data_IF_709548196576
#
_entry.id   IF_709548196576
#
_cell.length_a   1.000
_cell.length_b   1.000
_cell.length_c   1.000
_cell.angle_alpha   90.00
_cell.angle_beta   90.00
_cell.angle_gamma   90.00
#
_symmetry.space_group_name_H-M   'P 1'
#
loop_
_entity.id
_entity.type
_entity.pdbx_description
1 polymer ?
#
# COMPACT_ATOMS: atom_id res chain seq x y z
N UNK A 1 -35.50 17.69 79.06
CA UNK A 1 -33.97 18.38 78.22
C UNK A 1 -33.88 18.05 76.62
N UNK A 2 -33.60 19.58 76.39
CA UNK A 2 -33.37 19.44 74.92
C UNK A 2 -31.85 19.48 74.58
N UNK A 3 -31.86 18.83 73.61
CA UNK A 3 -30.74 18.54 73.09
C UNK A 3 -29.93 19.63 72.00
N UNK A 4 -29.28 20.34 71.39
CA UNK A 4 -29.25 21.74 70.92
C UNK A 4 -28.78 20.71 69.46
N UNK A 5 -29.30 21.08 68.26
CA UNK A 5 -28.85 20.73 66.74
C UNK A 5 -27.87 21.50 66.44
N UNK A 6 -26.93 20.88 66.43
CA UNK A 6 -24.93 21.28 66.29
C UNK A 6 -25.40 21.67 64.47
N UNK A 7 -25.50 22.51 63.58
CA UNK A 7 -25.29 23.33 62.38
C UNK A 7 -23.97 22.43 62.26
N UNK A 8 -23.97 21.82 60.79
CA UNK A 8 -22.22 21.59 60.14
C UNK A 8 -22.27 22.69 59.22
N UNK A 9 -21.39 23.98 59.55
CA UNK A 9 -21.16 25.60 58.62
C UNK A 9 -19.49 24.69 58.40
N UNK A 10 -19.52 25.12 57.01
CA UNK A 10 -18.23 25.57 56.63
C UNK A 10 -17.26 23.98 56.18
N UNK A 11 -17.29 23.27 55.96
CA UNK A 11 -16.30 22.43 54.75
C UNK A 11 -16.18 22.85 53.31
N UNK A 12 -15.40 24.17 53.47
CA UNK A 12 -15.00 25.01 51.92
C UNK A 12 -14.10 24.12 51.87
N UNK A 13 -14.39 23.76 49.97
CA UNK A 13 -13.15 22.69 49.23
C UNK A 13 -12.60 23.97 49.19
N UNK A 14 -11.38 23.39 50.01
CA UNK A 14 -10.03 23.63 49.29
C UNK A 14 -9.70 22.57 48.12
N UNK A 15 -10.31 22.83 46.86
CA UNK A 15 -9.63 22.79 45.87
C UNK A 15 -8.25 22.98 45.32
N UNK A 16 -7.75 22.32 46.24
CA UNK A 16 -5.94 22.04 45.32
C UNK A 16 -5.98 22.86 44.02
N UNK A 17 -5.02 23.98 43.74
CA UNK A 17 -4.96 24.61 42.47
C UNK A 17 -4.19 23.44 41.48
N UNK A 18 -5.29 22.30 40.68
CA UNK A 18 -4.18 21.56 39.92
C UNK A 18 -3.47 22.21 39.22
N UNK A 19 -1.87 22.39 39.19
CA UNK A 19 -1.00 23.19 38.89
C UNK A 19 -1.31 22.67 37.05
N UNK A 20 -2.05 23.44 36.16
CA UNK A 20 -2.19 23.17 34.94
C UNK A 20 -1.08 22.54 34.25
N UNK A 21 -1.14 21.21 33.91
CA UNK A 21 -0.27 20.49 33.30
C UNK A 21 0.13 21.53 31.67
N UNK A 22 1.30 22.22 31.61
CA UNK A 22 1.06 23.02 30.42
C UNK A 22 1.37 22.01 29.02
N UNK A 23 0.24 22.52 28.55
CA UNK A 23 -0.07 21.67 27.22
C UNK A 23 1.38 21.17 25.73
N UNK A 24 1.79 19.88 26.06
CA UNK A 24 3.21 19.73 25.18
C UNK A 24 2.75 19.42 23.90
N UNK A 25 2.39 20.23 23.11
CA UNK A 25 1.57 19.32 22.08
C UNK A 25 2.82 19.04 20.57
N UNK A 26 4.48 19.79 21.28
CA UNK A 26 4.95 19.62 20.44
C UNK A 26 6.23 17.92 20.71
N UNK A 27 6.62 17.38 19.73
CA UNK A 27 7.67 16.47 19.84
C UNK A 27 8.71 16.74 18.82
N UNK A 28 10.36 16.34 19.65
CA UNK A 28 11.53 16.16 19.62
C UNK A 28 11.15 14.54 19.18
N UNK A 29 11.59 14.30 17.90
CA UNK A 29 11.95 12.46 17.70
C UNK A 29 13.12 12.50 17.07
N UNK A 30 13.72 10.99 17.04
CA UNK A 30 13.96 10.69 15.73
C UNK A 30 13.63 9.99 14.66
N UNK A 31 13.58 10.89 13.13
CA UNK A 31 12.78 10.58 12.02
C UNK A 31 13.51 9.83 11.25
N UNK A 32 12.81 9.95 9.94
CA UNK A 32 14.08 9.64 8.20
C UNK A 32 13.38 10.47 7.27
N UNK A 33 14.17 10.67 7.19
CA UNK A 33 14.70 11.25 5.39
C UNK A 33 14.41 10.12 4.52
N UNK A 34 13.69 9.95 3.22
CA UNK A 34 13.54 9.33 2.74
C UNK A 34 14.68 10.01 1.26
N UNK A 35 15.24 9.13 0.46
CA UNK A 35 16.14 9.68 -0.44
C UNK A 35 15.76 8.26 -1.36
N UNK A 36 15.58 8.70 -2.65
CA UNK A 36 15.67 8.18 -4.15
C UNK A 36 17.01 8.28 -4.39
N UNK A 37 17.75 6.74 -5.06
CA UNK A 37 18.87 6.69 -5.99
C UNK A 37 19.00 6.85 -7.19
N UNK A 38 19.27 7.85 -7.93
CA UNK A 38 19.32 8.27 -9.69
C UNK A 38 20.76 8.17 -10.01
N UNK A 39 21.68 7.66 -11.27
CA UNK A 39 22.84 8.26 -11.15
C UNK A 39 23.53 8.30 -10.34
N UNK A 40 23.71 7.24 -9.16
CA UNK A 40 24.58 7.29 -8.04
C UNK A 40 24.24 8.76 -6.95
N UNK A 41 23.45 9.63 -7.50
CA UNK A 41 23.02 10.70 -6.57
C UNK A 41 22.08 10.10 -5.50
N UNK A 42 21.65 10.69 -4.41
CA UNK A 42 20.92 10.37 -3.13
C UNK A 42 19.81 12.36 -3.45
N UNK A 43 18.79 11.74 -3.97
CA UNK A 43 17.97 12.93 -3.99
C UNK A 43 17.06 12.88 -2.81
N UNK A 44 16.51 13.73 -2.36
CA UNK A 44 15.92 13.76 -1.07
C UNK A 44 14.34 13.95 -2.00
N UNK A 45 13.42 12.74 -0.45
CA UNK A 45 12.20 12.56 -1.27
C UNK A 45 11.22 13.96 -0.50
N UNK A 46 11.07 15.18 -1.11
CA UNK A 46 10.09 16.03 -0.91
C UNK A 46 8.39 15.48 -0.46
N UNK A 47 8.03 14.99 -1.43
CA UNK A 47 6.57 14.25 -1.13
C UNK A 47 6.57 12.79 -1.53
N UNK A 48 5.63 12.12 -0.87
CA UNK A 48 5.24 10.81 -1.20
C UNK A 48 3.85 10.80 -1.66
N UNK A 49 3.04 10.67 -3.02
CA UNK A 49 1.91 10.61 -3.86
C UNK A 49 1.62 9.28 -4.10
N UNK A 50 0.39 8.34 -4.41
CA UNK A 50 -0.42 7.52 -4.68
C UNK A 50 0.82 6.47 -5.52
N UNK A 51 1.24 7.23 -6.75
CA UNK A 51 2.18 6.86 -7.89
C UNK A 51 3.56 7.86 -7.80
N UNK A 52 3.80 8.15 -7.36
CA UNK A 52 4.86 9.19 -7.93
C UNK A 52 5.98 9.65 -6.66
N UNK A 53 6.69 10.00 -6.71
CA UNK A 53 7.59 10.38 -5.89
C UNK A 53 8.06 11.89 -6.32
N UNK A 54 8.07 13.00 -5.49
CA UNK A 54 8.20 14.28 -5.69
C UNK A 54 9.53 14.52 -5.54
N UNK A 55 11.07 14.65 -6.18
CA UNK A 55 11.88 14.71 -5.00
C UNK A 55 12.94 16.47 -5.55
N UNK A 56 13.60 16.70 -4.58
CA UNK A 56 13.68 17.94 -4.33
C UNK A 56 15.57 18.16 -5.61
N UNK A 57 15.14 19.94 -5.85
CA UNK A 57 14.37 20.82 -5.34
C UNK A 57 13.25 21.14 -5.39
N UNK A 58 12.75 22.09 -4.68
CA UNK A 58 11.22 21.89 -5.09
C UNK A 58 10.30 22.11 -6.23
N UNK A 59 9.50 21.67 -6.85
CA UNK A 59 8.90 21.58 -8.15
C UNK A 59 9.77 20.61 -8.92
N UNK A 60 10.82 19.25 -8.43
CA UNK A 60 11.90 18.02 -9.21
C UNK A 60 11.17 17.35 -9.85
N UNK A 61 11.50 16.52 -10.70
CA UNK A 61 11.37 15.64 -11.10
C UNK A 61 10.23 14.65 -10.80
N UNK A 62 9.13 14.71 -11.46
CA UNK A 62 7.95 13.34 -10.93
C UNK A 62 8.57 12.11 -11.29
N UNK A 63 9.08 11.27 -10.41
CA UNK A 63 9.36 9.85 -10.43
C UNK A 63 8.46 8.91 -10.39
N UNK A 64 7.73 8.03 -11.24
CA UNK A 64 6.91 7.18 -11.08
C UNK A 64 7.45 6.06 -10.26
N UNK A 65 6.71 6.05 -9.16
CA UNK A 65 6.56 4.98 -8.06
C UNK A 65 7.73 3.52 -8.26
N UNK A 66 6.59 2.89 -9.58
CA UNK A 66 7.44 2.26 -10.08
C UNK A 66 9.32 2.15 -10.60
N UNK A 67 9.03 3.50 -10.95
CA UNK A 67 10.63 3.32 -11.75
C UNK A 67 11.56 4.10 -10.42
N UNK A 68 11.13 3.94 -9.35
CA UNK A 68 12.13 4.43 -7.93
C UNK A 68 12.65 3.08 -7.66
N UNK A 69 13.90 2.46 -7.89
CA UNK A 69 14.69 1.18 -8.14
C UNK A 69 14.64 0.67 -6.17
N UNK A 70 14.93 1.62 -5.29
CA UNK A 70 14.91 1.88 -3.70
C UNK A 70 15.37 2.98 -3.43
N UNK A 71 14.24 2.95 -2.30
CA UNK A 71 14.30 3.94 -1.29
C UNK A 71 15.39 4.16 -0.33
N UNK A 72 16.65 4.90 -0.37
CA UNK A 72 17.31 4.96 0.86
C UNK A 72 16.67 5.88 1.63
N UNK A 73 17.54 6.05 2.86
CA UNK A 73 16.92 6.88 4.05
C UNK A 73 18.20 7.60 5.07
N UNK A 74 17.55 7.94 5.55
CA UNK A 74 18.73 9.04 6.58
C UNK A 74 17.87 9.59 7.93
N UNK A 75 18.78 8.69 9.58
CA UNK A 75 18.12 9.20 10.41
C UNK A 75 18.34 10.48 10.93
N UNK A 76 17.32 11.22 11.30
CA UNK A 76 17.27 12.83 11.22
C UNK A 76 16.68 13.39 12.29
N UNK A 77 17.14 14.03 13.39
CA UNK A 77 16.50 14.45 14.74
C UNK A 77 15.24 15.45 14.03
N UNK A 78 14.17 15.39 14.08
CA UNK A 78 12.76 15.83 13.73
C UNK A 78 12.22 16.43 14.97
N UNK A 79 11.43 17.88 14.74
CA UNK A 79 10.54 18.31 15.73
C UNK A 79 9.27 18.19 14.81
N UNK A 80 8.12 17.95 15.39
CA UNK A 80 6.75 18.32 14.82
C UNK A 80 5.59 18.50 15.80
N UNK A 81 4.43 19.35 15.16
CA UNK A 81 3.24 19.61 16.21
C UNK A 81 2.82 18.11 15.80
N UNK A 82 1.28 18.18 16.57
CA UNK A 82 0.15 17.26 16.21
C UNK A 82 1.04 15.92 16.55
N UNK A 83 1.16 15.46 17.98
CA UNK A 83 1.52 13.81 17.78
C UNK A 83 0.54 13.00 17.72
N UNK A 84 0.89 12.18 16.67
CA UNK A 84 0.01 10.89 16.60
C UNK A 84 -0.15 10.08 17.27
N UNK A 85 -1.36 9.22 17.81
CA UNK A 85 -1.22 7.62 18.86
C UNK A 85 -1.62 6.92 17.83
N UNK A 86 -0.14 5.84 18.27
CA UNK A 86 -0.91 4.18 17.11
C UNK A 86 -1.15 3.96 18.29
N UNK A 87 -2.39 2.99 18.57
CA UNK A 87 -2.37 2.05 19.31
C UNK A 87 -2.94 0.98 19.07
N UNK A 88 -3.20 -0.79 19.51
CA UNK A 88 -3.56 -1.78 19.03
C UNK A 88 -2.79 -2.25 18.11
N UNK A 89 -1.18 -1.83 18.21
CA UNK A 89 -0.38 -2.12 16.83
C UNK A 89 -0.53 -4.04 17.11
N UNK A 90 -0.53 -4.74 16.01
CA UNK A 90 -0.11 -6.12 15.73
C UNK A 90 0.21 -6.25 14.38
N UNK A 91 0.97 -7.19 14.44
CA UNK A 91 1.82 -7.91 12.84
C UNK A 91 0.95 -9.38 12.89
N UNK A 92 1.00 -9.16 11.54
CA UNK A 92 0.48 -10.99 11.43
C UNK A 92 1.14 -11.50 10.09
N UNK A 93 2.40 -12.08 9.84
CA UNK A 93 2.70 -12.69 8.86
C UNK A 93 1.30 -13.80 8.71
N UNK A 94 1.09 -13.87 7.03
CA UNK A 94 -0.43 -14.58 6.59
C UNK A 94 0.32 -14.98 4.97
N UNK A 95 -0.99 -15.56 4.33
CA UNK A 95 -0.36 -16.11 2.88
C UNK A 95 -1.58 -15.08 1.97
N UNK A 96 -0.82 -14.82 0.87
CA UNK A 96 -1.78 -14.53 -0.66
C UNK A 96 -2.40 -15.44 -0.57
N UNK A 97 -3.38 -14.85 -1.88
CA UNK A 97 -4.50 -15.83 -2.19
C UNK A 97 -4.02 -17.04 -3.18
N UNK A 98 -2.39 -16.77 -3.16
CA UNK A 98 -1.66 -17.33 -4.36
C UNK A 98 -1.22 -18.61 -3.45
N UNK A 99 -1.02 -18.49 -2.70
CA UNK A 99 -0.33 -18.88 -1.59
C UNK A 99 -0.75 -20.02 -0.48
N UNK A 100 -2.27 -19.40 -0.22
CA UNK A 100 -3.69 -20.36 0.54
C UNK A 100 -3.16 -21.68 -0.28
N UNK A 101 -2.88 -22.49 0.44
CA UNK A 101 -3.21 -24.06 0.88
C UNK A 101 -4.52 -24.33 0.40
N UNK A 102 -5.21 -23.83 0.62
CA UNK A 102 -6.91 -24.22 0.29
C UNK A 102 -7.50 -23.70 -1.39
N UNK A 103 -6.75 -22.60 -1.74
CA UNK A 103 -7.04 -22.27 -3.10
C UNK A 103 -6.17 -22.92 -3.81
N UNK A 104 -5.23 -23.44 -3.98
CA UNK A 104 -3.95 -24.11 -4.50
C UNK A 104 -4.95 -26.03 -4.13
N UNK A 105 -5.38 -26.33 -3.34
CA UNK A 105 -6.01 -27.79 -3.02
C UNK A 105 -7.19 -27.18 -4.11
N UNK A 106 -8.27 -26.28 -4.21
CA UNK A 106 -9.27 -26.13 -5.03
C UNK A 106 -8.78 -26.08 -6.41
N UNK A 107 -7.89 -25.10 -6.72
CA UNK A 107 -7.10 -25.28 -7.91
C UNK A 107 -6.81 -26.95 -8.80
N UNK A 108 -6.16 -27.79 -7.98
CA UNK A 108 -5.43 -29.21 -7.94
C UNK A 108 -6.90 -30.08 -8.36
N UNK A 109 -8.26 -29.50 -7.09
CA UNK A 109 -9.16 -30.22 -7.04
C UNK A 109 -10.16 -30.40 -8.69
N UNK A 110 -10.37 -29.15 -9.00
CA UNK A 110 -10.80 -28.38 -10.32
C UNK A 110 -9.77 -29.01 -11.70
N UNK A 111 -8.63 -28.99 -11.71
CA UNK A 111 -7.49 -29.82 -12.69
C UNK A 111 -7.81 -31.02 -12.64
N UNK A 112 -8.36 -31.87 -11.51
CA UNK A 112 -8.30 -33.25 -11.66
C UNK A 112 -9.77 -33.70 -12.25
N UNK A 113 -10.90 -32.43 -11.68
CA UNK A 113 -12.20 -32.59 -12.16
C UNK A 113 -12.10 -32.66 -14.17
N UNK A 114 -11.19 -31.62 -14.07
CA UNK A 114 -11.23 -31.42 -15.98
C UNK A 114 -10.33 -32.48 -16.58
N UNK A 115 -9.58 -32.90 -16.11
CA UNK A 115 -9.07 -34.24 -16.54
C UNK A 115 -9.45 -35.40 -16.49
N UNK A 116 -10.63 -35.83 -15.39
CA UNK A 116 -11.13 -36.33 -15.62
C UNK A 116 -13.03 -36.73 -16.68
N UNK A 117 -13.13 -35.72 -16.84
CA UNK A 117 -14.01 -35.33 -17.72
C UNK A 117 -13.53 -35.47 -18.99
N UNK A 118 -12.38 -34.98 -19.25
CA UNK A 118 -11.44 -35.07 -20.51
C UNK A 118 -11.16 -36.46 -20.71
N UNK A 119 -11.05 -37.40 -20.09
CA UNK A 119 -10.65 -38.92 -20.20
C UNK A 119 -12.17 -39.49 -20.27
N UNK A 120 -13.46 -39.01 -19.50
CA UNK A 120 -14.57 -39.93 -20.10
C UNK A 120 -15.09 -39.34 -21.65
N UNK A 121 -14.68 -38.42 -22.02
CA UNK A 121 -15.23 -37.98 -23.31
C UNK A 121 -14.24 -38.63 -24.12
N UNK A 122 -13.00 -38.99 -24.33
CA UNK A 122 -12.24 -39.85 -24.83
C UNK A 122 -12.57 -41.01 -24.58
N UNK A 123 -13.09 -41.71 -23.53
CA UNK A 123 -13.90 -43.26 -23.76
C UNK A 123 -15.22 -43.00 -24.25
N UNK A 124 -15.80 -41.97 -23.57
CA UNK A 124 -17.49 -42.02 -25.11
C UNK A 124 -17.13 -42.37 -26.39
N UNK A 125 -16.17 -41.18 -26.78
CA UNK A 125 -15.71 -41.60 -28.17
C UNK A 125 -15.62 -42.53 -28.45
N UNK A 126 -14.36 -43.31 -27.62
CA UNK A 126 -13.79 -44.45 -27.98
C UNK A 126 -14.88 -45.79 -28.37
N UNK A 127 -16.00 -45.38 -27.04
CA UNK A 127 -17.46 -46.54 -26.91
C UNK A 127 -17.96 -45.64 -28.52
N UNK A 128 -18.21 -45.03 -28.66
CA UNK A 128 -19.21 -44.88 -30.02
C UNK A 128 -18.35 -45.00 -30.91
N UNK A 129 -17.14 -44.86 -31.52
CA UNK A 129 -16.57 -45.46 -32.76
C UNK A 129 -16.58 -47.12 -32.14
N UNK A 130 -16.26 -47.99 -31.27
CA UNK A 130 -16.31 -49.34 -31.07
C UNK A 130 -17.82 -49.40 -31.45
N UNK A 131 -19.17 -48.72 -31.19
CA UNK A 131 -20.63 -49.23 -31.61
C UNK A 131 -20.15 -48.58 -33.18
N UNK A 132 -19.81 -47.74 -33.35
CA UNK A 132 -20.04 -47.62 -35.28
C UNK A 132 -19.28 -48.78 -36.07
N UNK A 133 -18.06 -49.36 -35.26
CA UNK A 133 -17.48 -50.61 -35.63
C UNK A 133 -18.50 -51.80 -36.00
N UNK A 134 -18.99 -52.10 -34.99
CA UNK A 134 -19.75 -52.75 -34.78
C UNK A 134 -21.52 -53.46 -35.50
N UNK A 135 -21.65 -51.81 -35.83
CA UNK A 135 -22.85 -51.74 -36.50
C UNK A 135 -22.51 -51.46 -37.92
N UNK A 136 -21.41 -51.37 -38.15
CA UNK A 136 -20.77 -51.88 -39.47
C UNK A 136 -20.30 -53.76 -39.96
N UNK A 137 -19.75 -53.77 -38.77
CA UNK A 137 -19.89 -55.53 -38.66
C UNK A 137 -21.43 -56.46 -39.12
N UNK A 138 -22.56 -55.49 -38.01
CA UNK A 138 -23.87 -55.92 -38.29
C UNK A 138 -24.13 -55.75 -39.91
N UNK A 139 -24.01 -54.34 -40.99
CA UNK A 139 -24.22 -54.74 -42.18
C UNK A 139 -23.41 -55.40 -42.94
N UNK A 140 -22.09 -56.21 -43.03
CA UNK A 140 -21.29 -56.32 -43.46
C UNK A 140 -22.15 -58.33 -43.24
N UNK A 141 -22.41 -58.27 -42.22
CA UNK A 141 -23.34 -60.22 -41.74
C UNK A 141 -24.88 -60.03 -42.72
N UNK A 142 -25.24 -58.94 -42.52
CA UNK A 142 -26.47 -58.88 -43.15
C UNK A 142 -26.38 -58.83 -44.75
N UNK A 143 -25.55 -58.66 -44.71
CA UNK A 143 -24.83 -58.34 -46.69
C UNK A 143 -24.86 -59.54 -47.29
N UNK A 144 -24.36 -60.72 -45.93
CA UNK A 144 -23.50 -61.60 -46.68
C UNK A 144 -25.10 -62.91 -46.23
N UNK A 145 -25.75 -62.77 -45.49
CA UNK A 145 -26.66 -63.39 -45.43
C UNK A 145 -27.68 -63.51 -46.16
N UNK A 146 -27.85 -62.00 -46.98
CA UNK A 146 -28.46 -61.59 -48.28
C UNK A 146 -28.06 -62.30 -49.60
N UNK A 147 -26.31 -62.79 -49.51
CA UNK A 147 -25.63 -63.01 -50.97
C UNK A 147 -26.09 -64.43 -50.72
N UNK A 148 -25.77 -65.41 -49.69
CA UNK A 148 -26.19 -66.96 -49.20
C UNK A 148 -27.54 -66.99 -49.72
N UNK A 149 -28.78 -66.35 -49.50
CA UNK A 149 -30.43 -66.66 -49.85
C UNK A 149 -30.04 -66.28 -51.08
N UNK A 150 -29.81 -65.53 -51.99
CA UNK A 150 -29.65 -65.58 -53.17
C UNK A 150 -29.41 -66.34 -54.05
N UNK A 151 -28.10 -66.65 -53.13
CA UNK A 151 -27.09 -68.39 -53.80
C UNK A 151 -27.89 -69.48 -53.74
N UNK A 152 -28.67 -69.78 -52.58
CA UNK A 152 -29.35 -70.88 -52.29
C UNK A 152 -30.31 -70.90 -53.08
N UNK A 153 -31.22 -69.47 -53.70
CA UNK A 153 -32.46 -69.61 -54.41
C UNK A 153 -31.82 -69.56 -55.99
N UNK A 154 -30.80 -69.06 -55.93
CA UNK A 154 -30.70 -69.74 -57.84
C UNK A 154 -30.43 -70.90 -57.74
N UNK A 155 -29.53 -71.91 -56.83
CA UNK A 155 -29.26 -73.20 -56.86
C UNK A 155 -30.77 -73.94 -56.70
N UNK A 156 -31.94 -73.37 -55.97
CA UNK A 156 -32.78 -74.19 -56.34
C UNK A 156 -33.68 -73.97 -57.75
N UNK A 157 -33.51 -72.86 -58.64
CA UNK A 157 -33.66 -72.96 -59.58
C UNK A 157 -33.11 -73.28 -60.79
N UNK A 158 -31.99 -73.60 -60.23
CA UNK A 158 -31.07 -73.94 -61.73
C UNK A 158 -31.66 -75.46 -62.34
N UNK A 159 -32.07 -75.69 -63.28
CA UNK A 159 -32.77 -76.48 -64.15
C UNK A 159 -31.98 -77.57 -64.14
N UNK A 160 -31.63 -79.09 -63.25
CA UNK A 160 -30.82 -79.60 -63.24
C UNK A 160 -30.37 -80.47 -64.68
N UNK A 161 -31.43 -80.19 -66.06
CA UNK A 161 -31.00 -80.84 -67.17
C UNK A 161 -30.36 -80.11 -68.01
N UNK A 162 -30.07 -78.61 -67.70
CA UNK A 162 -28.87 -77.91 -68.64
C UNK A 162 -27.58 -79.02 -69.01
N UNK A 163 -26.86 -79.01 -69.89
CA UNK A 163 -26.10 -79.93 -70.55
C UNK A 163 -24.06 -79.44 -69.55
N UNK A 164 -24.51 -78.41 -68.83
CA UNK A 164 -23.24 -78.07 -68.15
C UNK A 164 -23.23 -78.04 -67.10
N UNK A 165 -24.14 -78.60 -66.12
CA UNK A 165 -24.42 -78.63 -64.74
C UNK A 165 -23.91 -79.82 -64.31
N UNK A 166 -22.71 -79.65 -63.42
CA UNK A 166 -22.00 -80.94 -63.06
C UNK A 166 -22.68 -80.79 -61.61
N UNK A 167 -23.83 -81.75 -60.71
CA UNK A 167 -23.63 -81.52 -59.49
C UNK A 167 -22.38 -82.26 -58.81
N UNK A 168 -21.54 -81.72 -57.73
CA UNK A 168 -20.67 -82.22 -57.07
C UNK A 168 -18.77 -81.74 -57.95
N UNK A 169 -18.93 -80.62 -59.06
CA UNK A 169 -17.58 -80.62 -59.83
C UNK A 169 -16.79 -79.61 -59.16
N UNK A 170 -17.16 -78.90 -58.56
CA UNK A 170 -17.06 -77.15 -57.80
C UNK A 170 -16.14 -77.56 -56.50
N UNK A 171 -15.12 -77.96 -56.28
CA UNK A 171 -14.20 -77.82 -55.13
C UNK A 171 -13.37 -77.07 -55.67
N UNK A 172 -13.31 -75.87 -56.27
CA UNK A 172 -12.36 -75.17 -56.72
C UNK A 172 -12.71 -73.86 -57.65
N UNK A 173 -14.28 -73.17 -57.68
CA UNK A 173 -14.37 -72.02 -57.84
C UNK A 173 -14.43 -71.22 -56.80
N UNK A 174 -13.49 -70.54 -56.37
CA UNK A 174 -13.55 -69.56 -55.26
C UNK A 174 -14.64 -68.89 -55.53
N UNK A 175 -15.97 -68.27 -54.59
CA UNK A 175 -16.89 -67.57 -54.84
C UNK A 175 -16.71 -66.01 -55.30
N UNK A 176 -15.24 -65.30 -55.67
CA UNK A 176 -14.68 -64.46 -56.11
C UNK A 176 -14.71 -64.62 -57.54
N UNK A 177 -14.84 -66.11 -58.14
CA UNK A 177 -15.05 -66.42 -59.77
C UNK A 177 -16.19 -65.88 -60.31
N UNK A 178 -17.37 -65.62 -59.58
CA UNK A 178 -18.38 -66.05 -60.08
C UNK A 178 -18.99 -64.54 -59.33
N UNK A 179 -18.78 -63.63 -58.85
CA UNK A 179 -18.91 -62.52 -58.91
C UNK A 179 -18.20 -61.41 -58.38
N UNK A 180 -17.39 -60.48 -59.33
CA UNK A 180 -15.83 -59.81 -58.64
C UNK A 180 -16.54 -58.53 -57.42
N UNK A 181 -18.15 -58.69 -57.17
CA UNK A 181 -18.15 -57.53 -56.00
C UNK A 181 -17.88 -58.63 -54.87
N UNK A 182 -17.58 -60.26 -54.81
CA UNK A 182 -17.39 -60.72 -53.65
C UNK A 182 -16.04 -60.51 -53.09
N UNK A 183 -15.07 -60.25 -54.11
CA UNK A 183 -13.52 -59.96 -53.38
C UNK A 183 -13.44 -58.46 -52.80
N UNK A 184 -14.14 -57.65 -53.29
CA UNK A 184 -14.44 -56.69 -52.56
C UNK A 184 -14.78 -56.52 -51.08
N UNK A 185 -16.06 -57.21 -50.83
CA UNK A 185 -16.24 -57.79 -49.68
C UNK A 185 -15.77 -58.70 -48.48
N UNK A 186 -14.50 -59.25 -49.40
CA UNK A 186 -13.74 -60.31 -47.76
C UNK A 186 -12.70 -59.22 -47.94
N UNK A 187 -12.13 -58.12 -49.14
CA UNK A 187 -10.77 -57.27 -48.42
C UNK A 187 -11.46 -56.46 -47.40
N UNK A 188 -12.77 -55.90 -47.46
CA UNK A 188 -13.66 -54.93 -46.42
C UNK A 188 -13.95 -55.74 -45.36
N UNK A 189 -13.84 -57.09 -45.21
CA UNK A 189 -14.24 -58.05 -44.03
C UNK A 189 -12.79 -57.96 -43.05
N UNK A 190 -11.42 -58.41 -43.94
CA UNK A 190 -10.19 -58.53 -43.52
C UNK A 190 -9.90 -56.93 -43.03
N UNK A 191 -9.85 -55.74 -43.78
CA UNK A 191 -9.90 -54.55 -43.02
C UNK A 191 -10.45 -54.18 -41.66
N UNK A 192 -12.29 -54.59 -41.89
CA UNK A 192 -12.59 -54.59 -40.33
C UNK A 192 -12.62 -55.15 -39.54
N UNK A 193 -11.51 -56.22 -39.61
CA UNK A 193 -11.51 -56.94 -38.69
C UNK A 193 -9.62 -56.59 -37.81
N UNK A 194 -9.05 -56.03 -38.94
CA UNK A 194 -7.91 -55.39 -38.59
C UNK A 194 -7.83 -54.08 -37.40
N UNK A 195 -8.80 -53.27 -38.01
CA UNK A 195 -9.35 -52.29 -37.61
C UNK A 195 -9.99 -52.70 -36.32
N UNK A 196 -10.59 -53.47 -35.85
CA UNK A 196 -11.09 -53.62 -34.88
C UNK A 196 -10.23 -54.45 -33.29
N UNK A 197 -9.49 -55.31 -34.19
CA UNK A 197 -8.41 -55.92 -33.19
C UNK A 197 -7.62 -54.28 -32.47
N UNK A 198 -6.95 -53.45 -33.61
CA UNK A 198 -6.19 -52.14 -33.48
C UNK A 198 -6.89 -51.25 -32.14
N UNK A 199 -8.41 -51.20 -32.14
CA UNK A 199 -9.24 -50.69 -31.12
C UNK A 199 -9.10 -51.51 -30.11
N UNK A 200 -9.49 -52.62 -29.92
CA UNK A 200 -9.52 -53.48 -28.79
C UNK A 200 -8.01 -53.55 -27.77
N UNK A 201 -6.92 -53.55 -28.70
CA UNK A 201 -5.41 -53.07 -28.32
C UNK A 201 -5.62 -52.26 -27.49
N UNK A 202 -5.55 -50.85 -27.88
CA UNK A 202 -5.49 -49.65 -27.54
C UNK A 202 -7.07 -48.89 -26.32
N UNK A 203 -7.70 -49.75 -26.66
CA UNK A 203 -8.50 -49.76 -25.44
C UNK A 203 -8.00 -50.45 -23.89
N UNK A 204 -7.39 -51.98 -24.06
CA UNK A 204 -6.64 -52.47 -22.94
C UNK A 204 -5.95 -51.59 -22.64
N UNK A 205 -4.79 -50.45 -23.55
CA UNK A 205 -3.67 -50.20 -22.76
C UNK A 205 -4.21 -48.99 -22.13
N UNK A 206 -5.12 -48.25 -22.55
CA UNK A 206 -5.81 -46.94 -22.36
C UNK A 206 -5.92 -47.16 -20.28
N UNK A 207 -6.78 -48.37 -20.46
CA UNK A 207 -7.72 -48.96 -19.46
C UNK A 207 -6.45 -48.77 -18.24
N UNK A 208 -5.03 -49.82 -18.99
CA UNK A 208 -4.29 -50.42 -17.85
C UNK A 208 -3.39 -48.82 -17.57
N UNK A 209 -3.33 -47.84 -18.08
CA UNK A 209 -2.80 -46.63 -17.74
C UNK A 209 -3.67 -45.53 -16.68
N UNK A 210 -4.93 -45.67 -17.18
CA UNK A 210 -5.82 -44.89 -16.38
C UNK A 210 -5.78 -45.77 -14.41
N UNK A 211 -5.40 -47.12 -14.88
CA UNK A 211 -5.74 -47.98 -13.39
C UNK A 211 -4.58 -47.57 -12.30
N UNK A 212 -3.38 -47.00 -12.81
CA UNK A 212 -1.94 -46.82 -12.40
C UNK A 212 -2.96 -45.30 -12.01
N UNK A 213 -2.88 -44.40 -12.38
CA UNK A 213 -3.19 -43.31 -11.63
C UNK A 213 -4.00 -43.62 -10.47
N UNK A 214 -4.96 -44.52 -9.74
CA UNK A 214 -5.75 -44.30 -8.59
C UNK A 214 -5.02 -45.07 -8.28
N UNK A 215 -4.28 -45.69 -8.19
CA UNK A 215 -3.18 -46.40 -7.14
C UNK A 215 -1.85 -45.80 -6.97
N UNK A 216 -1.71 -44.20 -6.81
CA UNK A 216 -1.05 -43.76 -6.42
C UNK A 216 -0.64 -43.52 -5.20
N UNK A 217 0.20 -43.59 -4.50
CA UNK A 217 0.75 -43.60 -3.35
C UNK A 217 0.82 -42.04 -2.62
N UNK A 218 1.42 -41.53 -3.70
CA UNK A 218 1.63 -39.52 -3.40
C UNK A 218 0.58 -38.90 -3.21
N UNK A 219 -0.92 -39.56 -3.36
CA UNK A 219 -1.83 -38.90 -3.41
C UNK A 219 -2.67 -38.56 -2.17
N UNK A 220 -2.34 -39.57 -1.40
CA UNK A 220 -2.84 -39.36 0.15
C UNK A 220 -1.58 -38.23 0.87
N UNK A 221 -0.16 -38.70 0.82
CA UNK A 221 1.09 -37.56 1.34
C UNK A 221 0.40 -36.35 0.50
N UNK A 222 -0.09 -35.79 -0.10
CA UNK A 222 -0.07 -34.50 -0.60
C UNK A 222 -1.63 -34.08 -0.19
N UNK A 223 -2.82 -34.74 0.26
CA UNK A 223 -3.82 -34.30 0.54
C UNK A 223 -3.17 -34.34 2.31
N UNK A 224 -2.36 -34.43 3.12
CA UNK A 224 -1.92 -34.39 4.27
C UNK A 224 -1.36 -32.96 4.51
N UNK A 225 -0.18 -32.87 3.43
CA UNK A 225 0.51 -31.57 3.68
C UNK A 225 -0.66 -29.99 2.96
N UNK A 226 -1.41 -30.50 2.43
CA UNK A 226 -2.77 -29.04 1.64
C UNK A 226 -3.63 -29.27 3.23
N UNK A 227 -3.43 -29.90 4.22
CA UNK A 227 -4.30 -28.77 5.82
C UNK A 227 -2.90 -27.81 6.40
N UNK A 228 -1.83 -28.18 6.61
CA UNK A 228 -0.87 -27.18 6.72
C UNK A 228 -1.32 -25.79 6.52
N UNK A 229 -0.63 -24.75 7.54
CA UNK A 229 -0.25 -23.68 7.23
C UNK A 229 0.27 -23.12 5.66
N UNK A 230 -0.20 -22.42 5.13
CA UNK A 230 0.75 -21.91 3.69
C UNK A 230 1.79 -21.38 4.28
N UNK A 231 2.86 -21.68 3.46
CA UNK A 231 4.07 -20.80 3.91
C UNK A 231 3.54 -18.59 4.11
N UNK A 232 3.67 -17.90 4.98
CA UNK A 232 3.54 -17.23 5.14
C UNK A 232 4.45 -16.47 3.54
N UNK A 233 3.64 -15.34 3.26
CA UNK A 233 4.42 -14.60 1.80
C UNK A 233 4.10 -13.31 2.27
N UNK A 234 2.89 -12.90 2.79
CA UNK A 234 2.35 -11.45 3.46
C UNK A 234 2.33 -10.88 4.88
N UNK A 235 2.95 -9.73 5.30
CA UNK A 235 2.96 -8.84 6.39
C UNK A 235 1.34 -8.14 6.05
N UNK A 236 0.59 -8.55 6.95
CA UNK A 236 -0.58 -7.82 7.48
C UNK A 236 0.16 -7.08 9.21
N UNK A 237 0.16 -6.02 8.97
CA UNK A 237 0.01 -4.89 9.94
C UNK A 237 -1.61 -4.25 10.24
N UNK A 238 -2.09 -4.26 11.47
CA UNK A 238 -3.30 -3.61 11.70
C UNK A 238 -3.17 -2.78 13.23
N UNK A 239 -3.67 -1.11 13.23
CA UNK A 239 -3.68 -1.14 14.58
C UNK A 239 -4.30 0.32 14.37
N UNK A 240 -4.76 1.32 15.13
CA UNK A 240 -5.47 2.07 15.35
C UNK A 240 -4.91 3.60 15.29
N UNK A 241 -4.93 4.54 14.74
CA UNK A 241 -4.41 5.88 14.34
C UNK A 241 -5.63 6.67 14.90
N UNK A 242 -5.07 7.76 15.78
CA UNK A 242 -5.95 9.48 16.39
C UNK A 242 -4.98 10.18 16.39
N UNK A 243 -5.35 11.74 16.09
CA UNK A 243 -4.63 12.86 16.43
C UNK A 243 -5.41 13.78 17.04
N UNK A 244 -5.25 14.73 18.21
CA UNK A 244 -6.15 15.82 18.62
C UNK A 244 -6.14 16.55 17.63
N UNK A 245 -5.18 17.03 17.23
CA UNK A 245 -5.37 17.86 15.87
C UNK A 245 -5.81 17.41 15.10
N UNK A 246 -6.68 17.74 13.72
CA UNK A 246 -7.13 16.83 12.17
C UNK A 246 -5.75 16.93 11.93
N UNK A 247 -5.29 15.85 10.70
CA UNK A 247 -4.59 15.94 9.67
C UNK A 247 -5.63 15.74 8.48
N UNK A 248 -5.59 16.45 7.60
CA UNK A 248 -6.29 15.60 6.08
C UNK A 248 -5.95 15.54 5.26
N UNK A 249 -5.07 14.87 5.01
CA UNK A 249 -3.93 13.53 4.54
C UNK A 249 -2.86 13.46 4.79
N UNK A 250 -2.29 12.11 4.94
CA UNK A 250 -1.53 11.83 5.68
C UNK A 250 -1.45 10.32 4.81
N UNK A 251 0.36 9.94 4.82
CA UNK A 251 1.06 8.89 4.55
C UNK A 251 1.65 7.92 5.51
N UNK A 252 1.36 6.59 5.35
CA UNK A 252 2.25 5.96 6.23
C UNK A 252 3.64 5.25 5.42
N UNK A 253 4.76 5.33 5.72
CA UNK A 253 5.77 4.39 5.49
C UNK A 253 6.15 3.91 6.39
N UNK A 254 5.98 2.12 6.37
CA UNK A 254 6.81 1.02 6.80
C UNK A 254 7.63 0.65 6.15
N UNK A 255 8.56 0.58 7.65
CA UNK A 255 10.11 0.22 7.28
C UNK A 255 10.29 -1.40 8.27
N UNK A 256 10.65 -2.11 7.71
CA UNK A 256 10.88 -3.52 8.59
C UNK A 256 11.78 -4.39 8.22
N UNK A 257 12.55 -5.02 9.14
CA UNK A 257 13.76 -5.46 9.06
C UNK A 257 13.28 -7.59 8.80
N UNK A 258 14.32 -7.82 7.73
CA UNK A 258 13.19 -9.13 6.83
C UNK A 258 14.66 -9.65 7.11
N UNK A 259 14.27 -11.09 7.43
CA UNK A 259 15.02 -12.12 7.13
C UNK A 259 14.82 -13.16 6.10
N UNK A 260 15.28 -13.62 5.05
CA UNK A 260 14.93 -14.37 3.46
C UNK A 260 15.79 -14.85 3.31
N UNK A 261 15.58 -16.45 3.48
CA UNK A 261 16.63 -17.30 2.77
C UNK A 261 18.33 -17.18 3.62
N UNK A 262 18.16 -16.61 5.12
CA UNK A 262 19.51 -16.29 5.76
C UNK A 262 19.94 -14.98 5.52
N UNK A 263 19.29 -14.10 4.49
CA UNK A 263 20.16 -13.19 4.14
C UNK A 263 19.18 -11.70 5.31
N UNK A 264 19.81 -10.79 5.85
CA UNK A 264 18.80 -9.89 6.47
C UNK A 264 18.69 -8.92 5.31
N UNK A 265 17.05 -8.38 5.10
CA UNK A 265 17.13 -7.10 4.31
C UNK A 265 16.07 -5.95 4.83
N UNK A 266 16.15 -4.85 4.38
CA UNK A 266 14.87 -3.81 5.24
C UNK A 266 14.17 -3.99 3.82
N UNK A 267 12.50 -4.16 4.07
CA UNK A 267 11.38 -3.45 3.22
C UNK A 267 11.10 -2.38 3.59
N UNK A 268 11.07 -1.74 2.63
CA UNK A 268 9.94 -0.83 2.76
C UNK A 268 8.83 -0.40 1.68
N UNK A 269 7.66 0.24 2.03
CA UNK A 269 6.57 0.41 1.26
C UNK A 269 5.18 1.65 2.43
N UNK A 270 4.39 1.66 1.39
CA UNK A 270 4.06 2.88 1.80
C UNK A 270 2.50 2.79 1.45
N UNK A 271 1.56 3.38 2.32
CA UNK A 271 0.07 3.25 2.26
C UNK A 271 -0.64 4.76 2.56
N UNK A 272 -1.49 4.91 1.50
CA UNK A 272 -2.00 6.43 1.63
C UNK A 272 -3.09 6.32 3.09
N UNK A 273 -2.84 6.61 3.88
CA UNK A 273 -4.17 7.07 4.99
C UNK A 273 -5.01 7.67 5.35
N UNK A 274 -4.75 8.72 4.42
CA UNK A 274 -5.92 9.95 4.44
C UNK A 274 -6.32 10.52 5.81
N UNK A 275 -7.84 11.32 5.89
CA UNK A 275 -7.69 12.10 6.55
C UNK A 275 -7.49 11.32 8.64
N UNK A 276 -6.93 12.12 9.45
CA UNK A 276 -6.97 11.27 10.71
C UNK A 276 -7.57 12.50 11.69
N UNK A 277 -8.15 11.92 12.63
CA UNK A 277 -9.18 13.24 13.50
C UNK A 277 -8.77 12.32 15.19
N UNK A 278 -9.45 13.16 16.16
CA UNK A 278 -9.73 12.92 17.80
C UNK A 278 -9.99 11.80 17.42
N UNK A 279 -10.75 10.91 17.06
CA UNK A 279 -11.59 9.64 16.94
C UNK A 279 -10.55 8.27 16.47
N UNK A 280 -10.05 7.30 16.90
CA UNK A 280 -9.34 6.19 16.74
C UNK A 280 -9.97 5.67 15.41
N UNK A 281 -9.83 5.43 14.57
CA UNK A 281 -9.31 4.48 13.50
C UNK A 281 -8.98 3.57 13.30
N UNK A 282 -9.40 2.10 12.52
CA UNK A 282 -8.28 1.15 12.31
C UNK A 282 -8.17 1.45 11.01
N UNK A 283 -6.75 0.67 10.87
CA UNK A 283 -5.88 0.77 9.70
C UNK A 283 -5.52 -0.77 9.55
N UNK A 284 -5.34 -1.18 8.41
CA UNK A 284 -4.95 -2.58 8.05
C UNK A 284 -4.10 -2.03 7.08
N UNK A 285 -3.02 -2.80 7.01
CA UNK A 285 -1.72 -2.22 5.52
C UNK A 285 -1.51 -4.00 5.20
N UNK A 286 -1.61 -4.32 4.26
CA UNK A 286 -0.86 -5.07 3.61
C UNK A 286 0.07 -5.14 2.41
N UNK A 287 1.51 -5.99 3.01
CA UNK A 287 2.49 -6.15 2.27
C UNK A 287 2.43 -7.69 1.66
N UNK A 288 2.62 -7.79 0.01
CA UNK A 288 2.58 -9.44 -0.69
C UNK A 288 3.68 -9.23 -0.67
N UNK A 289 4.40 -10.36 -1.46
CA UNK A 289 5.68 -10.55 -2.33
C UNK A 289 6.86 -11.13 -1.55
N UNK A 290 6.61 -11.22 -0.22
CA UNK A 290 7.38 -12.22 0.64
C UNK A 290 7.93 -13.48 -0.21
N UNK A 291 9.64 -14.07 -0.13
CA UNK A 291 9.47 -15.54 -0.50
C UNK A 291 9.10 -16.00 0.86
N UNK A 292 8.42 -17.22 0.64
CA UNK A 292 7.89 -18.33 1.44
C UNK A 292 9.07 -18.47 2.69
N UNK A 293 8.74 -18.37 3.96
CA UNK A 293 9.54 -18.71 5.25
C UNK A 293 9.90 -17.38 5.34
N UNK A 294 9.57 -16.35 5.14
CA UNK A 294 10.40 -15.15 5.59
C UNK A 294 9.91 -14.84 7.32
N UNK A 295 10.97 -13.91 7.99
CA UNK A 295 10.64 -13.49 9.14
C UNK A 295 10.57 -12.28 9.49
N UNK A 296 10.09 -11.44 10.37
CA UNK A 296 10.28 -9.74 10.04
C UNK A 296 10.55 -9.64 11.90
N UNK A 297 11.48 -8.90 12.35
CA UNK A 297 12.71 -8.89 13.80
C UNK A 297 11.94 -7.36 13.75
N UNK A 298 12.16 -6.74 13.11
CA UNK A 298 11.30 -4.91 13.60
C UNK A 298 10.46 -4.37 12.66
N UNK A 299 9.55 -3.64 12.71
CA UNK A 299 8.94 -2.87 12.24
C UNK A 299 8.98 -1.82 12.90
N UNK A 300 9.05 -0.42 11.86
CA UNK A 300 8.69 0.75 12.13
C UNK A 300 7.92 1.41 11.62
N UNK A 301 7.04 2.25 12.17
CA UNK A 301 6.34 3.08 11.34
C UNK A 301 6.46 4.75 11.32
N UNK A 302 6.91 4.91 10.15
CA UNK A 302 6.64 6.84 10.03
C UNK A 302 5.38 7.36 9.10
N UNK A 303 4.87 8.33 9.68
CA UNK A 303 3.84 8.96 9.48
C UNK A 303 4.30 10.32 8.85
N UNK A 304 3.59 10.71 7.80
CA UNK A 304 4.01 11.88 7.01
C UNK A 304 3.05 12.79 6.83
N UNK A 305 2.80 13.93 6.44
CA UNK A 305 1.78 14.75 5.35
C UNK A 305 2.39 16.03 4.97
N UNK A 306 2.10 16.49 3.46
CA UNK A 306 2.57 17.24 3.00
C UNK A 306 4.05 16.86 2.77
N UNK A 307 4.93 16.23 3.10
CA UNK A 307 6.02 15.06 2.47
C UNK A 307 6.84 15.59 3.94
N UNK A 308 6.52 15.86 4.77
CA UNK A 308 6.75 16.25 6.29
C UNK A 308 6.33 15.64 7.29
N UNK A 309 7.15 14.45 7.94
CA UNK A 309 7.24 13.55 9.16
C UNK A 309 6.63 14.23 10.39
N UNK A 310 5.60 13.38 10.95
CA UNK A 310 4.93 13.47 12.19
C UNK A 310 4.87 12.61 13.27
N UNK A 311 5.57 13.10 14.50
CA UNK A 311 5.94 12.68 15.71
C UNK A 311 4.60 11.21 15.54
N UNK A 312 4.82 9.99 16.00
CA UNK A 312 4.26 8.89 16.76
C UNK A 312 4.52 9.03 17.70
N UNK A 313 3.63 8.27 19.00
CA UNK A 313 4.22 7.63 20.05
C UNK A 313 5.04 6.57 20.08
N UNK A 314 4.99 5.76 18.82
CA UNK A 314 6.19 4.88 18.39
C UNK A 314 7.70 5.82 17.61
N UNK A 315 8.04 6.66 17.39
CA UNK A 315 8.58 7.10 17.11
C UNK A 315 9.85 7.00 18.15
N UNK A 316 10.95 7.12 17.45
CA UNK A 316 12.38 6.99 18.36
C UNK A 316 12.11 8.14 18.90
N UNK A 317 12.87 8.10 20.41
CA UNK A 317 13.38 8.98 21.40
C UNK A 317 12.26 10.19 21.11
N UNK A 318 11.28 10.07 21.33
CA UNK A 318 9.71 10.89 21.61
C UNK A 318 9.90 11.99 22.62
N UNK A 319 10.45 13.18 22.36
CA UNK A 319 10.21 13.96 24.10
C UNK A 319 8.97 14.85 23.76
N UNK A 320 8.16 15.02 24.82
CA UNK A 320 7.75 16.52 24.80
C UNK A 320 8.26 17.62 25.20
N UNK A 321 7.41 18.71 24.32
CA UNK A 321 8.37 20.03 24.15
C UNK A 321 7.04 21.31 24.30
N UNK A 322 7.00 21.90 25.51
CA UNK A 322 5.72 23.18 24.97
C UNK A 322 6.59 23.74 24.00
N UNK A 323 5.74 25.03 23.38
CA UNK A 323 6.03 25.95 22.26
C UNK A 323 7.39 26.51 21.89
N UNK A 324 7.66 27.25 23.43
CA UNK A 324 8.90 27.91 23.75
C UNK A 324 9.99 26.83 23.42
N UNK A 325 10.25 25.77 23.95
CA UNK A 325 11.48 24.72 24.28
C UNK A 325 11.44 24.35 22.48
N UNK A 326 10.46 24.35 22.01
CA UNK A 326 9.99 23.40 20.62
C UNK A 326 11.28 24.89 19.54
N UNK A 327 10.30 26.30 19.56
CA UNK A 327 11.37 27.21 19.14
C UNK A 327 12.66 27.55 19.54
N UNK A 328 12.99 27.45 21.02
CA UNK A 328 14.32 27.38 21.38
C UNK A 328 15.05 26.34 20.67
N UNK A 329 14.69 25.49 20.66
CA UNK A 329 15.80 23.99 19.78
C UNK A 329 16.11 24.53 18.70
N UNK A 330 14.68 24.65 17.94
CA UNK A 330 14.84 25.10 16.19
C UNK A 330 15.97 26.59 16.27
N UNK A 331 15.86 27.59 17.14
CA UNK A 331 16.60 28.53 16.95
C UNK A 331 18.26 28.34 17.35
N UNK A 332 18.41 27.72 18.68
CA UNK A 332 19.82 26.96 18.86
C UNK A 332 20.39 26.18 17.04
N UNK A 333 19.50 24.94 16.66
CA UNK A 333 19.96 24.47 15.86
C UNK A 333 20.30 25.13 14.83
N UNK A 334 18.97 26.46 14.25
CA UNK A 334 18.99 27.47 13.06
C UNK A 334 20.78 28.37 13.28
N UNK A 335 21.27 28.30 14.67
CA UNK A 335 22.16 29.64 14.65
C UNK A 335 23.66 28.47 14.58
N UNK A 336 23.52 27.35 14.80
CA UNK A 336 24.44 26.07 14.53
C UNK A 336 24.97 25.80 13.10
N UNK A 337 24.11 26.16 12.40
CA UNK A 337 24.03 25.48 11.16
C UNK A 337 24.26 26.61 9.87
N UNK A 338 24.07 27.76 10.36
CA UNK A 338 24.39 29.25 9.90
C UNK A 338 25.11 30.29 11.18
N UNK A 339 26.57 29.77 10.89
CA UNK A 339 26.75 30.55 12.52
C UNK A 339 27.58 32.09 11.74
N UNK A 340 27.76 32.36 10.84
CA UNK A 340 28.36 33.34 10.08
C UNK A 340 27.71 34.15 8.81
N UNK A 341 26.18 33.00 8.26
CA UNK A 341 25.46 33.61 7.97
C UNK A 341 24.61 34.81 7.69
N UNK A 342 24.52 35.69 6.62
CA UNK A 342 22.98 37.05 6.72
C UNK A 342 21.48 35.81 6.14
N UNK A 343 20.98 35.63 6.43
CA UNK A 343 19.97 34.98 6.00
C UNK A 343 18.46 35.77 6.57
N UNK A 344 17.13 35.72 5.86
CA UNK A 344 16.06 36.02 5.84
C UNK A 344 14.78 34.90 6.42
N UNK A 345 14.49 35.75 7.30
CA UNK A 345 13.10 34.50 8.25
C UNK A 345 12.67 33.51 7.51
N UNK A 346 12.56 32.59 7.87
CA UNK A 346 11.73 31.50 6.97
C UNK A 346 10.77 30.61 7.93
N UNK A 347 9.70 29.99 7.06
CA UNK A 347 8.45 29.48 7.98
C UNK A 347 9.08 28.18 8.34
N UNK A 348 8.79 27.91 9.38
CA UNK A 348 9.30 26.65 9.75
C UNK A 348 7.69 25.18 9.83
N UNK A 349 7.79 24.54 8.53
CA UNK A 349 6.49 24.04 7.93
C UNK A 349 6.35 22.47 8.53
N UNK A 350 7.61 22.09 9.28
CA UNK A 350 7.30 21.24 10.27
C UNK A 350 6.48 20.95 11.64
N UNK A 351 6.32 22.33 11.47
CA UNK A 351 5.68 23.28 12.90
C UNK A 351 4.04 23.57 12.38
N UNK A 352 3.42 23.09 11.52
CA UNK A 352 2.64 24.20 11.01
C UNK A 352 1.02 24.36 11.67
N UNK A 353 0.76 25.36 11.81
CA UNK A 353 -0.64 25.43 12.43
C UNK A 353 -1.77 24.25 12.48
N UNK A 354 -2.30 24.06 13.64
CA UNK A 354 -3.54 23.05 13.03
C UNK A 354 -4.59 23.52 12.08
N UNK A 355 -4.73 24.47 11.84
CA UNK A 355 -6.13 24.93 10.64
C UNK A 355 -5.06 24.36 9.58
N UNK A 356 -3.57 24.32 9.20
CA UNK A 356 -3.19 24.05 7.87
C UNK A 356 -3.37 22.66 7.70
N UNK A 357 -2.86 22.03 8.84
CA UNK A 357 -3.30 20.57 8.80
C UNK A 357 -4.01 19.95 8.32
N UNK A 358 -5.39 20.77 9.40
CA UNK A 358 -6.60 19.99 9.01
C UNK A 358 -7.29 20.65 7.79
N UNK A 359 -6.63 21.30 6.77
CA UNK A 359 -7.23 21.83 5.37
C UNK A 359 -6.79 20.82 4.52
N UNK A 360 -8.00 20.65 3.33
CA UNK A 360 -7.32 19.30 2.30
C UNK A 360 -7.12 20.56 1.22
N UNK A 361 -6.96 21.84 1.39
CA UNK A 361 -6.36 22.52 -0.10
C UNK A 361 -5.94 23.94 0.23
N UNK A 362 -5.04 24.30 -0.31
CA UNK A 362 -4.19 25.64 -0.13
C UNK A 362 -4.71 26.99 -0.86
N UNK A 363 -6.24 26.59 -1.39
CA UNK A 363 -6.96 27.52 -1.74
C UNK A 363 -7.47 28.78 -1.17
N UNK A 364 -8.15 28.44 -0.02
CA UNK A 364 -8.37 29.28 1.08
C UNK A 364 -7.21 29.90 1.71
N UNK A 365 -5.86 29.57 1.38
CA UNK A 365 -4.40 29.89 2.24
C UNK A 365 -3.71 30.61 1.27
N UNK A 366 -4.41 30.89 -0.28
CA UNK A 366 -3.70 31.45 -1.28
C UNK A 366 -3.65 32.90 -1.14
N UNK A 367 -2.86 33.82 -0.38
CA UNK A 367 -2.79 35.16 0.16
C UNK A 367 -1.38 35.66 0.87
N UNK A 368 -0.53 35.92 -0.78
CA UNK A 368 0.91 36.43 0.29
C UNK A 368 0.43 37.50 1.32
N UNK A 369 1.76 37.48 2.51
CA UNK A 369 1.79 38.20 3.12
C UNK A 369 3.01 38.65 2.96
N UNK A 370 3.24 39.70 4.05
CA UNK A 370 4.81 40.50 4.42
C UNK A 370 4.94 40.15 6.27
N UNK A 371 4.99 39.24 6.48
CA UNK A 371 5.35 39.04 7.98
C UNK A 371 6.53 39.97 8.66
N UNK A 372 6.63 40.52 9.72
CA UNK A 372 7.76 41.09 10.29
C UNK A 372 7.70 39.98 11.49
N UNK A 373 8.66 39.67 11.52
CA UNK A 373 9.86 38.34 12.64
C UNK A 373 10.32 39.20 13.78
N UNK A 374 10.41 39.08 15.12
CA UNK A 374 11.24 38.90 15.88
C UNK A 374 12.69 38.23 15.97
N UNK A 375 13.45 38.48 16.58
CA UNK A 375 14.62 37.52 17.07
C UNK A 375 14.64 35.98 17.42
N UNK A 376 13.69 35.77 17.92
CA UNK A 376 13.07 34.73 18.47
C UNK A 376 12.23 33.62 17.57
N UNK A 377 11.72 34.22 16.54
CA UNK A 377 10.79 33.33 15.46
C UNK A 377 8.86 34.00 15.41
N UNK A 378 8.96 34.84 15.81
CA UNK A 378 7.48 35.17 16.65
C UNK A 378 7.19 36.13 15.61
N UNK A 379 5.94 36.09 15.36
CA UNK A 379 5.27 36.84 14.33
C UNK A 379 4.78 38.04 15.08
N UNK A 380 5.56 39.15 14.68
CA UNK A 380 5.09 40.56 15.74
C UNK A 380 3.98 41.07 14.95
N UNK A 381 4.00 41.10 13.74
CA UNK A 381 2.95 41.90 12.65
C UNK A 381 2.97 41.94 11.39
N UNK A 382 1.54 41.36 10.43
CA UNK A 382 1.31 41.29 9.37
C UNK A 382 1.02 42.59 8.10
N UNK A 383 1.48 42.60 7.20
CA UNK A 383 1.34 43.51 6.28
C UNK A 383 1.06 43.30 4.68
N UNK A 384 0.52 44.04 3.71
CA UNK A 384 0.55 43.85 2.49
C UNK A 384 1.41 44.06 1.74
N UNK A 385 2.50 44.58 1.95
CA UNK A 385 3.09 45.07 0.49
C UNK A 385 4.74 45.13 1.89
N UNK A 386 5.52 44.94 1.21
CA UNK A 386 7.17 45.01 1.85
C UNK A 386 7.49 46.25 2.59
N UNK A 387 7.10 47.37 1.74
CA UNK A 387 7.11 48.49 1.84
C UNK A 387 6.66 49.32 3.77
N UNK A 388 5.92 48.65 3.55
CA UNK A 388 4.80 48.66 4.65
C UNK A 388 5.11 48.10 6.18
N UNK A 389 5.93 47.01 5.75
CA UNK A 389 6.29 46.08 6.86
C UNK A 389 7.81 46.52 7.11
N UNK A 390 8.56 47.40 5.92
CA UNK A 390 10.52 48.03 6.42
C UNK A 390 10.09 49.37 6.90
N UNK A 391 9.22 50.15 6.87
CA UNK A 391 9.00 51.47 7.62
C UNK A 391 8.19 50.96 8.75
N UNK A 392 7.57 50.24 8.99
CA UNK A 392 7.33 49.23 10.62
C UNK A 392 8.57 48.59 11.05
N UNK A 393 9.44 47.95 10.62
CA UNK A 393 10.83 47.29 10.66
C UNK A 393 11.87 48.91 11.43
N UNK A 394 11.26 49.42 10.79
CA UNK A 394 12.54 51.01 10.71
C UNK A 394 11.90 51.70 12.23
N UNK A 395 10.92 51.81 12.46
CA UNK A 395 10.17 52.30 13.64
C UNK A 395 10.36 51.35 14.83
N UNK A 396 10.16 50.23 14.88
CA UNK A 396 10.63 49.23 15.88
C UNK A 396 12.31 49.39 16.12
N UNK A 397 13.06 49.25 15.17
CA UNK A 397 14.61 49.14 15.62
C UNK A 397 14.86 50.61 15.98
N UNK A 398 14.42 51.94 16.21
CA UNK A 398 14.49 53.00 16.20
C UNK A 398 13.37 52.99 17.58
N UNK A 399 12.63 52.23 17.93
CA UNK A 399 12.21 52.69 19.68
C UNK A 399 13.30 51.36 20.71
N UNK A 400 13.69 50.47 19.75
CA UNK A 400 14.43 49.39 20.55
C UNK A 400 15.65 50.46 21.06
N UNK A 401 16.11 50.93 20.41
CA UNK A 401 17.64 52.52 20.38
C UNK A 401 17.10 53.07 21.43
N UNK A 402 15.94 53.59 21.42
CA UNK A 402 16.13 54.51 22.25
C UNK A 402 15.55 54.03 24.04
N UNK A 403 14.94 52.55 23.68
CA UNK A 403 14.89 52.43 24.98
C UNK A 403 15.82 51.77 25.93
N UNK A 404 16.36 51.23 25.06
CA UNK A 404 18.36 50.81 25.47
C UNK A 404 18.97 52.13 26.19
N UNK A 405 19.15 53.14 25.11
CA UNK A 405 19.67 54.36 26.23
C UNK A 405 18.96 55.09 27.29
N UNK A 406 17.60 54.75 27.85
CA UNK A 406 16.57 55.38 28.51
C UNK A 406 16.82 54.31 29.62
N UNK A 407 17.10 52.95 29.69
CA UNK A 407 17.41 52.20 31.04
C UNK A 407 18.75 51.02 30.63
N UNK A 408 19.42 51.71 31.73
CA UNK A 408 20.36 50.56 32.07
C UNK A 408 20.37 49.65 32.73
N UNK A 409 19.84 48.69 32.16
CA UNK A 409 19.18 47.41 32.66
C UNK A 409 20.38 46.87 32.93
N UNK A 410 20.36 46.54 34.42
CA UNK A 410 21.61 45.65 35.11
C UNK A 410 21.54 43.53 35.07
N UNK A 411 20.29 43.98 33.88
CA UNK A 411 20.02 42.64 33.87
C UNK A 411 19.87 42.27 32.11
N UNK A 412 20.48 41.16 31.30
CA UNK A 412 20.25 40.94 29.93
C UNK A 412 18.86 40.88 30.01
N UNK A 413 18.23 41.78 29.64
CA UNK A 413 16.66 41.39 29.25
C UNK A 413 16.34 41.01 27.11
N UNK A 414 15.69 40.81 27.42
CA UNK A 414 15.62 39.90 25.82
C UNK A 414 14.99 41.01 25.10
N UNK A 415 15.52 41.09 23.36
CA UNK A 415 14.95 42.10 22.78
C UNK A 415 13.12 42.38 22.80
N UNK A 416 12.39 41.13 23.51
CA UNK A 416 10.78 41.20 23.81
C UNK A 416 10.92 41.75 24.91
N UNK A 417 11.59 41.74 25.76
CA UNK A 417 11.82 43.19 27.16
C UNK A 417 11.72 44.19 26.78
N UNK A 418 12.69 44.55 25.97
CA UNK A 418 12.68 45.94 25.14
C UNK A 418 11.67 46.70 24.33
N UNK A 419 11.50 45.61 23.28
CA UNK A 419 9.50 45.73 22.76
C UNK A 419 8.79 44.71 23.24
N UNK A 420 8.06 45.30 24.56
CA UNK A 420 6.64 44.53 25.01
C UNK A 420 5.82 45.38 23.87
N UNK A 421 5.62 44.42 22.49
CA UNK A 421 4.57 44.26 21.86
C UNK A 421 3.04 43.85 22.43
N UNK A 422 2.22 45.20 21.97
CA UNK A 422 0.79 45.41 22.73
C UNK A 422 0.79 43.91 23.11
N UNK A 423 -0.23 43.85 23.74
CA UNK A 423 -0.68 42.13 24.65
C UNK A 423 -1.47 41.97 23.07
N UNK A 424 -0.84 40.36 23.29
CA UNK A 424 -0.74 39.64 22.17
C UNK A 424 -2.62 39.38 21.82
N UNK A 425 -3.48 39.94 22.37
CA UNK A 425 -5.02 39.58 22.34
C UNK A 425 -5.28 41.02 21.65
N UNK A 426 -4.17 42.16 20.74
CA UNK A 426 -5.21 43.20 20.09
C UNK A 426 -5.04 42.69 19.08
N UNK A 427 -6.12 41.84 18.37
CA UNK A 427 -6.31 41.36 16.81
C UNK A 427 -6.07 42.95 15.60
N UNK A 428 -6.11 43.79 16.43
CA UNK A 428 -6.36 45.24 15.41
C UNK A 428 -4.64 45.67 15.07
N UNK A 429 -4.18 45.48 16.13
CA UNK A 429 -2.70 45.87 16.00
C UNK A 429 -1.26 45.09 15.07
N UNK A 430 -2.50 43.32 15.28
CA UNK A 430 -1.49 42.01 14.36
C UNK A 430 -1.93 42.37 12.97
N UNK A 431 -3.43 42.29 12.32
CA UNK A 431 -3.36 42.52 11.35
C UNK A 431 -3.34 44.08 10.52
N UNK A 432 -2.38 44.67 10.59
CA UNK A 432 -2.95 45.99 9.83
C UNK A 432 -3.27 45.96 8.60
N UNK A 433 -3.24 44.92 7.85
CA UNK A 433 -4.18 45.24 6.70
C UNK A 433 -5.71 45.39 6.71
N UNK A 434 -6.61 44.84 8.03
CA UNK A 434 -7.84 44.36 8.32
C UNK A 434 -8.40 43.57 6.87
N UNK A 435 -8.02 43.30 5.68
CA UNK A 435 -8.38 42.51 4.52
C UNK A 435 -7.88 40.88 4.42
N UNK A 436 -7.29 40.47 5.09
CA UNK A 436 -6.86 39.54 5.38
C UNK A 436 -8.01 38.40 5.84
N UNK A 437 -8.22 37.00 5.01
CA UNK A 437 -9.04 36.32 5.80
C UNK A 437 -8.67 35.73 7.45
N UNK A 438 -9.63 35.93 8.12
CA UNK A 438 -9.60 35.60 9.82
C UNK A 438 -8.74 34.42 9.43
N UNK A 439 -9.30 32.86 8.70
CA UNK A 439 -8.42 31.60 9.04
C UNK A 439 -6.48 32.00 8.83
N UNK A 440 -6.80 33.00 8.01
CA UNK A 440 -4.82 33.19 7.62
C UNK A 440 -4.35 34.01 8.73
N UNK A 441 -5.08 34.89 9.42
CA UNK A 441 -4.66 35.86 10.35
C UNK A 441 -4.27 34.73 11.28
N UNK A 442 -5.56 33.82 11.85
CA UNK A 442 -5.08 32.49 12.91
C UNK A 442 -4.18 31.65 12.44
N UNK A 443 -3.39 31.31 11.61
CA UNK A 443 -3.18 30.08 10.79
C UNK A 443 -1.15 31.26 11.10
N UNK A 444 -1.28 32.54 10.79
CA UNK A 444 -0.05 32.81 10.83
C UNK A 444 0.56 33.44 12.19
N UNK A 445 -0.59 34.14 12.86
CA UNK A 445 -0.05 34.18 14.61
C UNK A 445 0.30 32.42 15.22
N UNK A 446 0.05 31.57 14.17
CA UNK A 446 0.54 30.07 15.82
C UNK A 446 1.68 29.87 14.65
N UNK A 447 1.54 30.19 13.33
CA UNK A 447 3.09 29.96 12.84
C UNK A 447 4.39 30.58 13.86
N UNK A 448 5.72 29.73 13.48
CA UNK A 448 6.63 29.51 13.72
C UNK A 448 7.98 30.10 12.76
N UNK A 449 8.87 31.10 12.81
CA UNK A 449 9.65 30.92 11.98
C UNK A 449 10.79 30.84 12.53
N UNK A 450 12.34 30.88 11.91
CA UNK A 450 13.46 30.84 12.00
C UNK A 450 13.62 32.12 11.52
N UNK A 451 14.05 32.85 12.43
CA UNK A 451 14.38 34.58 12.76
C UNK A 451 15.36 34.82 11.44
N UNK A 452 15.22 36.34 11.37
CA UNK A 452 16.79 36.65 10.36
C UNK A 452 17.81 36.61 10.95
N UNK A 453 19.28 35.99 10.39
CA UNK A 453 20.56 36.29 11.16
C UNK A 453 21.74 37.30 10.25
N UNK A 454 22.28 37.87 10.98
CA UNK A 454 23.04 38.88 10.70
C UNK A 454 24.39 38.78 11.53
N UNK A 455 25.53 37.68 10.11
CA UNK A 455 26.48 37.49 10.92
C UNK A 455 26.13 36.14 11.94
N UNK A 456 25.58 35.07 11.55
CA UNK A 456 24.77 34.36 12.54
C UNK A 456 24.37 35.02 13.99
N UNK A 457 23.93 36.09 13.86
CA UNK A 457 23.22 36.84 15.38
C UNK A 457 21.19 36.84 14.87
N UNK A 458 20.52 36.60 15.86
CA UNK A 458 19.39 36.57 15.51
C UNK A 458 19.32 37.84 15.67
N UNK A 459 18.49 38.31 14.98
CA UNK A 459 17.85 40.09 14.76
C UNK A 459 16.17 40.08 14.07
N UNK A 460 15.97 41.22 14.05
CA UNK A 460 14.49 41.34 13.70
C UNK A 460 14.54 40.91 11.99
N UNK A 461 13.44 40.74 11.38
CA UNK A 461 13.54 40.51 9.98
C UNK A 461 12.19 40.74 9.58
N UNK A 462 12.17 41.01 7.90
CA UNK A 462 10.62 40.63 7.28
C UNK A 462 10.74 39.17 6.45
N UNK A 463 10.20 38.32 6.40
CA UNK A 463 9.28 36.95 5.35
C UNK A 463 8.14 37.51 4.63
N UNK A 464 8.47 36.89 3.42
CA UNK A 464 7.18 36.78 2.20
C UNK A 464 7.00 35.65 2.43
N UNK A 465 5.57 35.44 2.53
CA UNK A 465 5.04 34.11 3.18
C UNK A 465 3.64 34.07 2.56
N UNK A 466 3.82 32.98 1.61
CA UNK A 466 1.88 32.38 1.04
C UNK A 466 1.79 30.91 1.76
N UNK A 467 1.05 31.07 2.64
CA UNK A 467 0.57 29.51 3.66
C UNK A 467 0.17 28.84 2.43
N UNK A 468 -0.38 28.79 1.04
CA UNK A 468 -0.30 27.94 0.14
C UNK A 468 0.70 27.18 0.15
N UNK A 469 2.12 27.68 0.04
CA UNK A 469 3.64 27.09 -0.08
C UNK A 469 3.31 25.60 0.79
N UNK A 470 2.29 25.69 1.87
CA UNK A 470 2.60 24.30 2.56
C UNK A 470 2.02 23.16 2.31
N UNK A 471 1.12 23.48 0.78
CA UNK A 471 0.34 22.74 -0.04
C UNK A 471 1.38 21.88 -1.04
N UNK A 472 2.53 22.38 -0.98
CA UNK A 472 2.90 22.14 -2.34
C UNK A 472 3.77 20.92 -2.01
#
# INVERSE_FOLDING_TARGET
MKVPRITPLLWALALPLIAQEEAKPYRLFVGVDLNVTREEAKIPVEALRRHEVVVAPAHGDRIPLRDVPHFGWTRTTKISRAPVTISNFQRHATYSLRNDKAMKWMQSQNQMAVYQQEKADVARLANSDAQRHQAVRRQIYAYQEETYRIWREWEQNVDPSLPDYQPGGRDGMSFSDIDPAAGEVEALLVAANETAAAVATDLDRTYVETSGVNGDPFFEERTQDALGQGDEDVLELTFEIASREPIADAYLVVMGNVMQAGQEGIVTFHQNVGAIGPKPRKIKVRKTGFAPGFTISDVNLHLYTHGQEIATNRSERNVALTRDQAREFLLLSHIAEHPLDTITPQPVWTLAPAVLLAAKSGASYDHPVVATIDSDGSVISIHQTEEIAQAFLAELVDAAKVRRKATPVKTPSTFADAVRVRDADDETAFDQTGQLPPQVVAAMREMIFLPALELGVPIVGTAKVNLVDFFK
#
